data_IF_554225350414
#
_entry.id   IF_554225350414
#
_cell.length_a   1.000
_cell.length_b   1.000
_cell.length_c   1.000
_cell.angle_alpha   90.00
_cell.angle_beta   90.00
_cell.angle_gamma   90.00
#
_symmetry.space_group_name_H-M   'P 1'
#
loop_
_entity.id
_entity.type
_entity.pdbx_description
1 polymer ?
#
# COMPACT_ATOMS: atom_id res chain seq x y z
N UNK A 1 -4.52 16.17 37.65
CA UNK A 1 -3.56 15.18 37.39
C UNK A 1 -3.41 13.93 36.55
N UNK A 2 -4.74 13.71 36.59
CA UNK A 2 -4.92 12.86 35.47
C UNK A 2 -4.92 12.40 33.87
N UNK A 3 -5.73 13.85 33.49
CA UNK A 3 -5.32 14.77 31.84
C UNK A 3 -3.92 14.98 31.53
N UNK A 4 -3.39 15.03 32.17
CA UNK A 4 -1.80 15.60 31.87
C UNK A 4 -1.06 13.88 31.78
N UNK A 5 -1.60 12.99 32.63
CA UNK A 5 -1.16 11.40 32.30
C UNK A 5 -1.57 11.07 31.46
N UNK A 6 -2.88 10.63 30.96
CA UNK A 6 -3.26 10.33 29.43
C UNK A 6 -2.67 11.14 28.46
N UNK A 7 -2.32 12.19 28.55
CA UNK A 7 -2.33 12.59 27.11
C UNK A 7 -0.30 12.92 27.15
N UNK A 8 -0.10 12.46 28.15
CA UNK A 8 1.44 11.53 28.21
C UNK A 8 1.58 10.59 27.66
N UNK A 9 0.54 9.63 27.97
CA UNK A 9 0.39 8.00 27.71
C UNK A 9 0.12 7.94 26.45
N UNK A 10 -0.83 9.21 25.78
CA UNK A 10 -1.60 8.91 24.27
C UNK A 10 0.02 9.70 23.41
N UNK A 11 0.91 10.36 24.01
CA UNK A 11 2.20 10.75 22.98
C UNK A 11 2.54 9.39 22.85
N UNK A 12 2.94 8.66 24.11
CA UNK A 12 3.90 7.51 24.23
C UNK A 12 3.38 6.64 23.32
N UNK A 13 2.50 6.14 23.36
CA UNK A 13 1.99 5.17 22.17
C UNK A 13 2.26 5.65 21.16
N UNK A 14 2.22 6.84 21.11
CA UNK A 14 1.84 7.72 19.56
C UNK A 14 3.42 7.18 18.79
N UNK A 15 4.25 7.38 19.77
CA UNK A 15 5.67 7.63 19.60
C UNK A 15 6.20 5.61 19.12
N UNK A 16 5.81 5.09 19.97
CA UNK A 16 6.14 3.55 19.53
C UNK A 16 5.91 3.11 18.33
N UNK A 17 4.20 3.82 18.12
CA UNK A 17 3.47 3.45 16.62
C UNK A 17 4.16 4.04 15.32
N UNK A 18 5.05 5.14 15.78
CA UNK A 18 5.66 5.83 14.22
C UNK A 18 7.33 5.10 14.30
N UNK A 19 8.14 4.57 15.40
CA UNK A 19 9.15 4.01 15.89
C UNK A 19 9.05 2.65 14.70
N UNK A 20 8.17 1.62 15.14
CA UNK A 20 7.41 0.49 14.47
C UNK A 20 7.04 1.01 12.77
N UNK A 21 6.51 2.11 12.78
CA UNK A 21 6.21 2.21 11.10
C UNK A 21 7.50 2.57 10.42
N UNK A 22 8.66 3.53 11.22
CA UNK A 22 9.66 3.60 10.75
C UNK A 22 10.65 2.45 10.06
N UNK A 23 10.52 1.59 11.39
CA UNK A 23 10.90 0.36 11.00
C UNK A 23 10.68 -0.72 10.27
N UNK A 24 9.53 -0.43 9.77
CA UNK A 24 8.68 -1.55 8.92
C UNK A 24 9.11 -0.85 7.25
N UNK A 25 9.34 0.34 7.66
CA UNK A 25 9.62 1.14 6.16
C UNK A 25 10.95 0.97 5.85
N UNK A 26 11.94 0.89 6.56
CA UNK A 26 13.14 0.34 6.40
C UNK A 26 13.31 -0.45 5.89
N UNK A 27 12.76 -1.82 6.54
CA UNK A 27 12.81 -3.15 5.65
C UNK A 27 12.40 -3.69 4.80
N UNK A 28 11.50 -2.74 4.03
CA UNK A 28 10.67 -2.64 2.64
C UNK A 28 11.17 -2.13 2.23
N UNK A 29 11.93 -0.80 2.19
CA UNK A 29 13.14 -0.17 1.12
C UNK A 29 14.35 -1.27 0.97
N UNK A 30 14.83 -2.22 1.71
CA UNK A 30 15.61 -3.20 1.68
C UNK A 30 15.29 -3.97 1.22
N UNK A 31 13.91 -4.53 0.91
CA UNK A 31 13.72 -5.31 0.19
C UNK A 31 13.03 -4.93 -1.51
N UNK A 32 13.00 -3.74 -1.46
CA UNK A 32 12.96 -2.72 -2.93
C UNK A 32 13.84 -2.92 -3.48
N UNK A 33 15.29 -3.33 -2.77
CA UNK A 33 16.39 -2.80 -3.37
C UNK A 33 17.04 -3.90 -4.04
N UNK A 34 16.75 -5.20 -3.52
CA UNK A 34 16.64 -6.14 -4.97
C UNK A 34 15.51 -6.55 -6.01
N UNK A 35 14.87 -5.88 -5.80
CA UNK A 35 13.67 -6.42 -6.71
C UNK A 35 14.59 -6.20 -8.13
N UNK A 36 14.00 -6.65 -8.79
CA UNK A 36 14.57 -6.49 -10.67
C UNK A 36 14.11 -4.93 -11.33
N UNK A 37 14.35 -4.24 -11.69
CA UNK A 37 14.27 -3.32 -12.55
C UNK A 37 12.66 -3.07 -13.27
N UNK A 38 12.37 -4.08 -13.56
CA UNK A 38 10.80 -4.33 -14.07
C UNK A 38 10.29 -4.56 -12.77
N UNK A 39 10.30 -5.32 -11.86
CA UNK A 39 9.27 -5.34 -10.69
C UNK A 39 9.38 -3.99 -9.71
N UNK A 40 10.35 -3.16 -9.99
CA UNK A 40 10.91 -1.38 -9.55
C UNK A 40 9.64 -0.65 -10.06
N UNK A 41 9.59 -1.12 -10.93
CA UNK A 41 8.76 -0.40 -11.89
C UNK A 41 7.46 -0.58 -11.79
N UNK A 42 6.77 -1.63 -12.00
CA UNK A 42 5.45 -2.15 -11.28
C UNK A 42 5.33 -1.36 -10.11
N UNK A 43 6.05 -1.80 -9.02
CA UNK A 43 5.78 -1.39 -7.61
C UNK A 43 5.58 -0.17 -7.98
N UNK A 44 6.18 0.90 -8.29
CA UNK A 44 6.43 2.19 -8.14
C UNK A 44 4.86 2.44 -9.55
N UNK A 45 4.19 1.99 -10.37
CA UNK A 45 2.96 2.35 -10.72
C UNK A 45 1.53 2.05 -9.97
N UNK A 46 2.17 0.95 -9.50
CA UNK A 46 0.91 0.20 -8.37
C UNK A 46 0.48 1.52 -7.20
N UNK A 47 2.47 1.93 -6.57
CA UNK A 47 2.39 2.46 -5.81
C UNK A 47 1.92 4.34 -6.10
N UNK A 48 2.13 4.62 -7.17
CA UNK A 48 1.07 5.71 -7.39
C UNK A 48 -0.27 5.80 -7.62
N UNK A 49 -0.83 4.71 -8.33
CA UNK A 49 -2.11 4.18 -8.36
C UNK A 49 -3.19 4.42 -6.65
N UNK A 50 -2.39 3.59 -5.64
CA UNK A 50 -2.75 3.90 -4.29
C UNK A 50 -2.51 5.18 -3.68
N UNK A 51 -1.79 5.76 -4.37
CA UNK A 51 -1.62 7.34 -3.67
C UNK A 51 -2.74 8.07 -3.72
N UNK A 52 -2.99 7.77 -5.20
CA UNK A 52 -4.77 8.42 -5.71
C UNK A 52 -5.51 7.73 -5.27
N UNK A 53 -5.73 6.44 -4.77
CA UNK A 53 -6.60 6.10 -3.75
C UNK A 53 -6.84 6.47 -2.14
N UNK A 54 -5.70 7.29 -1.87
CA UNK A 54 -5.44 7.55 -0.26
C UNK A 54 -5.70 8.75 0.21
N UNK A 55 -7.19 8.55 0.25
CA UNK A 55 -8.76 9.41 0.59
C UNK A 55 -9.46 9.28 1.42
N UNK A 56 -9.97 9.97 2.36
CA UNK A 56 -11.02 9.90 3.80
C UNK A 56 -12.34 9.04 2.89
N UNK A 57 -12.62 7.86 3.12
CA UNK A 57 -13.39 7.59 2.58
C UNK A 57 -13.55 6.38 1.44
N UNK A 58 -12.12 6.35 1.27
CA UNK A 58 -11.95 5.31 -0.04
C UNK A 58 -12.22 3.97 0.41
N UNK A 59 -12.37 2.91 -0.97
CA UNK A 59 -12.98 1.63 -0.60
C UNK A 59 -11.71 1.04 -0.09
N UNK A 60 -10.36 1.38 -0.13
CA UNK A 60 -8.91 0.27 0.34
C UNK A 60 -9.37 0.50 1.32
N UNK A 61 -9.76 1.77 2.67
CA UNK A 61 -9.85 1.54 3.89
C UNK A 61 -11.35 1.26 4.32
N UNK A 62 -12.20 0.62 3.63
CA UNK A 62 -13.61 -0.37 3.37
C UNK A 62 -13.32 -1.48 4.80
N UNK A 63 -14.47 -1.84 5.31
CA UNK A 63 -13.94 -3.19 6.15
C UNK A 63 -13.87 -4.82 4.77
N UNK A 64 -15.09 -4.40 4.03
CA UNK A 64 -14.27 -5.60 2.74
C UNK A 64 -14.64 -4.81 1.31
N UNK A 65 -13.68 -4.66 0.92
CA UNK A 65 -12.95 -3.63 -0.61
C UNK A 65 -13.15 -4.90 -1.00
N UNK A 66 -14.43 -4.22 -2.13
CA UNK A 66 -15.14 -5.12 -3.59
C UNK A 66 -13.89 -5.52 -4.34
N UNK A 67 -13.85 -6.84 -4.97
CA UNK A 67 -13.07 -7.93 -5.95
C UNK A 67 -13.23 -7.29 -7.24
N UNK A 68 -14.28 -6.71 -7.99
CA UNK A 68 -14.23 -6.48 -9.65
C UNK A 68 -13.53 -4.80 -9.18
N UNK A 69 -13.81 -4.29 -8.20
CA UNK A 69 -12.83 -3.06 -8.22
C UNK A 69 -11.86 -2.77 -7.91
N UNK A 70 -11.35 -3.86 -7.54
CA UNK A 70 -9.78 -4.43 -7.36
C UNK A 70 -9.42 -4.37 -9.11
N UNK A 71 -10.07 -5.97 -9.37
CA UNK A 71 -9.43 -6.32 -10.69
C UNK A 71 -9.21 -5.06 -11.64
N UNK A 72 -10.24 -4.00 -11.54
CA UNK A 72 -10.50 -2.99 -12.44
C UNK A 72 -9.40 -2.22 -12.21
N UNK A 73 -8.57 -1.66 -11.17
CA UNK A 73 -7.43 -0.95 -10.81
C UNK A 73 -6.64 -1.56 -11.28
N UNK A 74 -6.09 -2.82 -11.15
CA UNK A 74 -5.17 -3.81 -11.22
C UNK A 74 -5.31 -3.64 -13.19
N UNK A 75 -6.11 -4.19 -13.51
CA UNK A 75 -6.36 -3.73 -15.10
C UNK A 75 -5.61 -2.57 -15.99
N UNK A 76 -6.16 -1.79 -15.08
CA UNK A 76 -5.33 -0.26 -15.25
C UNK A 76 -3.96 -0.43 -15.20
N UNK A 77 -3.56 -0.45 -14.27
CA UNK A 77 -1.59 -0.60 -14.02
C UNK A 77 -1.67 -1.83 -15.06
N UNK A 78 -1.71 -2.91 -15.59
CA UNK A 78 -1.46 -3.77 -16.19
C UNK A 78 -1.64 -2.66 -17.67
N UNK A 79 -2.48 -2.13 -18.04
CA UNK A 79 -2.48 -1.44 -19.57
C UNK A 79 -1.50 -0.63 -19.27
N UNK A 80 -1.16 0.15 -18.39
CA UNK A 80 -0.14 1.38 -18.35
C UNK A 80 1.19 0.92 -18.42
N UNK A 81 1.36 -0.33 -17.52
CA UNK A 81 2.42 -1.05 -17.94
C UNK A 81 3.17 -1.65 -19.26
N UNK A 82 1.65 -1.95 -19.90
CA UNK A 82 2.08 -2.02 -21.69
C UNK A 82 2.52 -1.54 -22.67
N UNK A 83 2.09 -0.23 -22.08
CA UNK A 83 1.86 1.36 -22.59
C UNK A 83 3.97 1.62 -22.59
N UNK A 84 4.96 0.97 -21.54
CA UNK A 84 5.83 1.42 -21.30
C UNK A 84 7.02 0.24 -21.71
N UNK A 85 7.90 0.60 -22.63
CA UNK A 85 8.90 0.22 -23.56
C UNK A 85 9.52 -0.98 -23.00
N UNK A 86 9.59 -0.51 -21.45
CA UNK A 86 10.91 -1.09 -20.48
C UNK A 86 10.53 -2.64 -20.46
N UNK A 87 8.61 -2.95 -20.07
CA UNK A 87 7.85 -3.95 -20.13
C UNK A 87 7.63 -4.78 -21.26
N UNK A 88 7.55 -4.77 -22.56
CA UNK A 88 7.25 -5.04 -23.22
C UNK A 88 7.86 -6.24 -23.63
N UNK A 89 8.84 -6.72 -23.34
CA UNK A 89 9.95 -7.97 -23.10
C UNK A 89 9.61 -9.00 -22.11
N UNK A 90 8.39 -8.62 -20.85
CA UNK A 90 7.73 -9.69 -19.91
C UNK A 90 6.62 -10.18 -20.76
N UNK A 91 5.68 -9.27 -21.02
CA UNK A 91 4.21 -10.07 -21.79
C UNK A 91 4.37 -10.78 -23.11
N UNK A 92 5.78 -10.48 -23.95
CA UNK A 92 5.65 -11.69 -25.25
C UNK A 92 5.93 -13.20 -25.22
N UNK A 93 6.64 -13.34 -23.91
CA UNK A 93 6.31 -14.65 -23.29
C UNK A 93 5.42 -15.40 -22.88
N UNK A 94 3.78 -15.03 -23.21
CA UNK A 94 2.60 -15.45 -22.40
C UNK A 94 2.65 -15.56 -20.98
N UNK A 95 2.87 -14.30 -20.25
CA UNK A 95 3.35 -13.98 -18.98
C UNK A 95 2.44 -13.11 -18.18
N UNK A 96 1.15 -12.99 -19.27
CA UNK A 96 -0.19 -11.80 -19.02
C UNK A 96 -0.64 -12.02 -18.17
N UNK A 97 -1.12 -13.43 -17.59
CA UNK A 97 -1.70 -13.78 -16.27
C UNK A 97 -0.83 -13.54 -15.51
N UNK A 98 0.23 -13.86 -15.40
CA UNK A 98 1.40 -13.79 -14.46
C UNK A 98 1.45 -12.41 -14.13
N UNK A 99 1.53 -11.08 -14.91
CA UNK A 99 1.78 -9.65 -14.45
C UNK A 99 0.53 -9.80 -14.18
N UNK A 100 -0.72 -9.36 -13.93
CA UNK A 100 -2.21 -9.28 -13.64
C UNK A 100 -1.75 -9.80 -12.20
N UNK A 101 -1.64 -11.50 -11.80
CA UNK A 101 -1.58 -11.64 -10.50
C UNK A 101 -0.50 -11.06 -9.70
N UNK A 102 0.58 -10.75 -10.31
CA UNK A 102 1.85 -9.97 -9.44
C UNK A 102 1.71 -8.57 -9.64
N UNK A 103 0.81 -7.53 -10.07
CA UNK A 103 0.17 -6.63 -9.58
C UNK A 103 -0.74 -6.29 -8.96
N UNK A 104 -2.00 -7.72 -9.11
CA UNK A 104 -2.84 -7.70 -7.76
C UNK A 104 -1.77 -8.42 -6.56
N UNK A 105 -0.70 -9.16 -6.31
CA UNK A 105 -0.43 -9.11 -5.10
C UNK A 105 0.23 -7.86 -4.75
N UNK A 106 0.59 -6.89 -5.32
CA UNK A 106 1.85 -5.57 -4.94
C UNK A 106 0.91 -4.49 -4.87
N UNK A 107 -0.59 -4.73 -5.46
CA UNK A 107 -1.43 -3.63 -4.92
C UNK A 107 -2.08 -3.92 -3.32
N UNK A 108 -2.45 -5.65 -3.23
CA UNK A 108 -3.04 -5.68 -2.21
C UNK A 108 -1.76 -5.10 -0.81
N UNK A 109 -0.36 -5.91 -1.21
CA UNK A 109 0.25 -5.41 -0.09
C UNK A 109 0.40 -3.87 0.16
N UNK A 110 0.26 -3.24 -0.65
CA UNK A 110 1.00 -1.67 -0.69
C UNK A 110 -0.81 -1.47 0.13
N UNK A 111 -1.79 -1.54 -0.01
CA UNK A 111 -3.33 -1.54 0.65
C UNK A 111 -3.31 -1.59 2.34
N UNK A 112 -2.38 -3.28 2.18
CA UNK A 112 -2.42 -3.71 3.34
C UNK A 112 -1.32 -2.84 4.51
N UNK A 113 -0.23 -2.11 4.09
CA UNK A 113 0.85 -1.73 4.28
C UNK A 113 0.03 -0.33 4.60
N UNK A 114 -0.96 0.95 4.23
CA UNK A 114 -1.66 1.69 4.37
C UNK A 114 -2.57 1.67 5.52
N UNK A 115 -3.32 0.09 5.44
CA UNK A 115 -4.00 0.11 6.57
C UNK A 115 -3.41 -0.24 8.03
N UNK A 116 -2.30 -0.67 8.07
CA UNK A 116 -1.42 -1.17 8.84
C UNK A 116 -0.74 0.08 9.68
N UNK A 117 -0.13 1.02 8.69
CA UNK A 117 0.80 1.86 9.27
C UNK A 117 -0.71 3.39 9.92
N UNK A 118 -1.58 3.43 8.96
CA UNK A 118 -2.86 3.95 9.58
C UNK A 118 -3.84 3.35 11.09
N UNK A 119 -3.40 2.35 11.06
CA UNK A 119 -3.11 1.64 12.30
C UNK A 119 -2.46 1.88 13.66
N UNK A 120 -1.13 2.35 13.17
CA UNK A 120 0.14 2.38 14.25
C UNK A 120 -0.36 4.01 14.81
N UNK A 121 -0.40 4.72 13.97
CA UNK A 121 -0.23 6.35 13.54
C UNK A 121 -1.45 6.97 14.14
N UNK A 122 -2.64 6.56 13.31
CA UNK A 122 -4.11 7.33 14.12
C UNK A 122 -4.46 6.92 15.27
N UNK A 123 -4.84 7.93 16.44
CA UNK A 123 -5.35 7.60 17.19
C UNK A 123 -6.37 6.95 17.66
N UNK A 124 -6.92 6.18 18.67
CA UNK A 124 -8.00 5.01 18.97
C UNK A 124 -9.25 5.78 18.51
N UNK A 125 -9.68 6.92 18.80
CA UNK A 125 -11.19 7.57 18.70
C UNK A 125 -11.06 8.26 17.29
N UNK A 126 -9.91 8.05 16.42
CA UNK A 126 -10.46 8.01 14.77
C UNK A 126 -10.68 6.89 14.40
N UNK A 127 -10.66 6.05 15.00
CA UNK A 127 -10.96 4.52 14.02
C UNK A 127 -12.77 4.06 14.36
N UNK A 128 -13.41 5.19 15.76
CA UNK A 128 -14.66 5.40 15.64
C UNK A 128 -15.42 5.72 15.26
N UNK A 129 -15.42 6.55 14.09
CA UNK A 129 -16.35 7.76 13.52
C UNK A 129 -16.49 7.15 12.02
N UNK A 130 -16.29 5.91 11.96
CA UNK A 130 -17.21 5.16 10.51
C UNK A 130 -18.36 4.94 10.23
#
# INVERSE_FOLDING_TARGET
MEEKKRFYKSAVINKKGFEQAAAQEADRRLMESYYPPSAGYLQALVTDACDRLDYEGSFIYDEYPDKNTIERICGQICGQAESCSELQGMENRGTGEMLGDFVGVLFCQEVCKRRQRRKMVMPVHWRQNK
#
